data_IF_042406747932
#
_entry.id   IF_042406747932
#
_cell.length_a   1.000
_cell.length_b   1.000
_cell.length_c   1.000
_cell.angle_alpha   90.00
_cell.angle_beta   90.00
_cell.angle_gamma   90.00
#
_symmetry.space_group_name_H-M   'P 1'
#
loop_
_entity.id
_entity.type
_entity.pdbx_description
1 polymer ?
#
# COMPACT_ATOMS: atom_id res chain seq x y z
N UNK A 1 -30.43 -16.23 -1.71
CA UNK A 1 -30.61 -17.46 -0.73
C UNK A 1 -30.61 -18.84 -1.52
N UNK A 2 -29.65 -19.49 -1.40
CA UNK A 2 -30.26 -20.86 -1.86
C UNK A 2 -28.93 -21.25 -2.46
N UNK A 3 -28.13 -21.19 -2.95
CA UNK A 3 -27.06 -21.36 -3.55
C UNK A 3 -25.97 -22.31 -2.71
N UNK A 4 -25.74 -22.46 -1.69
CA UNK A 4 -24.59 -22.48 -0.23
C UNK A 4 -25.33 -23.42 0.20
N UNK A 5 -26.76 -23.43 0.03
CA UNK A 5 -27.52 -24.45 1.18
C UNK A 5 -27.87 -25.87 0.24
N UNK A 6 -28.23 -25.29 -1.27
CA UNK A 6 -28.60 -26.51 -1.90
C UNK A 6 -27.00 -27.24 -1.73
N UNK A 7 -26.43 -27.26 -2.04
CA UNK A 7 -24.75 -26.94 -2.50
C UNK A 7 -24.79 -28.12 -0.63
N UNK A 8 -24.60 -27.21 0.12
CA UNK A 8 -24.43 -28.38 1.69
C UNK A 8 -24.98 -29.39 1.69
N UNK A 9 -26.87 -29.29 1.27
CA UNK A 9 -27.42 -30.15 1.35
C UNK A 9 -27.23 -31.46 0.24
N UNK A 10 -26.95 -31.07 -0.70
CA UNK A 10 -26.18 -31.78 -1.93
C UNK A 10 -24.67 -32.92 -1.69
N UNK A 11 -24.30 -31.84 -0.35
CA UNK A 11 -22.74 -32.70 0.05
C UNK A 11 -23.14 -33.48 1.40
N UNK A 12 -24.58 -33.98 1.60
CA UNK A 12 -24.89 -34.99 2.44
C UNK A 12 -24.61 -34.02 4.41
N UNK A 13 -24.76 -32.31 3.94
CA UNK A 13 -24.92 -31.75 5.18
C UNK A 13 -26.17 -31.37 5.45
N UNK A 14 -26.46 -31.72 7.33
CA UNK A 14 -27.18 -30.89 7.74
C UNK A 14 -27.58 -29.55 8.24
N UNK A 15 -28.27 -28.81 7.33
CA UNK A 15 -29.10 -27.60 7.35
C UNK A 15 -30.25 -26.69 8.30
N UNK A 16 -29.65 -26.45 9.46
CA UNK A 16 -30.67 -25.40 9.99
C UNK A 16 -30.72 -24.05 10.05
N UNK A 17 -31.98 -23.51 9.67
CA UNK A 17 -32.59 -21.92 9.09
C UNK A 17 -33.73 -21.69 9.67
N UNK A 18 -34.19 -20.49 10.39
CA UNK A 18 -35.28 -19.59 10.69
C UNK A 18 -35.95 -20.09 9.79
N UNK A 19 -37.52 -20.23 10.17
CA UNK A 19 -38.62 -20.51 9.20
C UNK A 19 -39.22 -19.40 8.42
N UNK A 20 -39.26 -18.04 9.34
CA UNK A 20 -39.21 -16.57 8.93
C UNK A 20 -37.45 -16.30 8.61
N UNK A 21 -37.51 -14.77 7.48
CA UNK A 21 -36.81 -13.88 7.79
C UNK A 21 -36.90 -12.98 8.99
N UNK A 22 -35.41 -12.40 9.40
CA UNK A 22 -35.32 -12.29 10.46
C UNK A 22 -34.75 -10.73 9.84
N UNK A 23 -35.81 -9.48 10.53
CA UNK A 23 -35.21 -8.06 10.68
C UNK A 23 -34.85 -7.47 11.96
N UNK A 24 -34.03 -7.07 12.02
CA UNK A 24 -33.16 -6.21 13.08
C UNK A 24 -32.37 -5.59 12.89
N UNK A 25 -32.61 -4.54 13.75
CA UNK A 25 -31.38 -3.06 13.12
C UNK A 25 -31.03 -3.16 11.62
N UNK A 26 -32.11 -2.88 10.99
CA UNK A 26 -31.80 -2.70 9.34
C UNK A 26 -30.96 -3.32 9.21
N UNK A 27 -30.98 -5.16 9.15
CA UNK A 27 -30.86 -5.96 8.42
C UNK A 27 -31.82 -6.95 8.35
N UNK A 28 -32.10 -7.37 7.17
CA UNK A 28 -32.96 -8.46 6.91
C UNK A 28 -32.16 -9.35 5.77
N UNK A 29 -32.60 -10.35 7.03
CA UNK A 29 -31.94 -11.87 6.20
C UNK A 29 -32.27 -12.99 7.35
N UNK A 30 -31.66 -14.28 6.51
CA UNK A 30 -31.56 -15.71 7.66
C UNK A 30 -30.31 -15.75 8.06
N UNK A 31 -30.24 -16.49 9.49
CA UNK A 31 -29.00 -17.03 10.20
C UNK A 31 -29.04 -18.53 9.73
N UNK A 32 -28.43 -19.25 8.93
CA UNK A 32 -28.28 -20.83 9.12
C UNK A 32 -26.71 -21.40 9.45
N UNK A 33 -27.28 -22.71 10.15
CA UNK A 33 -26.17 -23.47 10.77
C UNK A 33 -25.92 -24.29 9.46
N UNK A 34 -24.55 -25.03 9.07
CA UNK A 34 -24.15 -26.55 8.75
C UNK A 34 -23.80 -27.24 9.37
N UNK A 35 -23.85 -28.32 9.63
CA UNK A 35 -23.68 -29.32 10.28
C UNK A 35 -23.09 -30.92 9.35
N UNK A 36 -22.01 -31.12 9.58
CA UNK A 36 -21.53 -32.42 9.39
C UNK A 36 -21.72 -33.67 10.44
N UNK A 37 -23.13 -34.53 9.72
CA UNK A 37 -23.38 -35.31 10.64
C UNK A 37 -22.37 -36.56 10.88
N UNK A 38 -21.44 -36.84 10.21
CA UNK A 38 -20.39 -37.92 10.18
C UNK A 38 -19.17 -37.06 11.38
N UNK A 39 -18.88 -35.99 11.22
CA UNK A 39 -17.51 -35.68 11.75
C UNK A 39 -17.93 -34.56 12.98
N UNK A 40 -19.40 -34.33 13.38
CA UNK A 40 -20.18 -33.31 14.01
C UNK A 40 -19.70 -31.78 14.12
N UNK A 41 -19.30 -31.25 12.60
CA UNK A 41 -18.02 -30.40 12.30
C UNK A 41 -19.12 -29.29 11.80
N UNK A 42 -19.14 -28.05 12.18
CA UNK A 42 -20.21 -26.81 11.51
C UNK A 42 -19.59 -25.40 11.71
N UNK A 43 -20.65 -24.79 10.79
CA UNK A 43 -20.39 -23.32 10.62
C UNK A 43 -21.80 -22.53 10.90
N UNK A 44 -21.91 -21.51 11.13
CA UNK A 44 -23.07 -20.67 11.34
C UNK A 44 -22.88 -19.84 10.71
N UNK A 45 -23.59 -19.07 9.65
CA UNK A 45 -23.59 -18.53 8.34
C UNK A 45 -24.70 -16.94 8.55
N UNK A 46 -24.68 -15.73 8.52
CA UNK A 46 -25.59 -15.29 8.23
C UNK A 46 -25.70 -14.31 6.63
N UNK A 47 -26.72 -14.67 6.53
CA UNK A 47 -27.08 -14.07 4.94
C UNK A 47 -26.76 -12.45 4.84
N UNK A 48 -26.21 -12.21 4.16
CA UNK A 48 -26.07 -10.52 3.54
C UNK A 48 -24.65 -9.75 4.73
N UNK A 49 -24.15 -10.68 5.09
CA UNK A 49 -23.37 -9.47 6.14
C UNK A 49 -21.41 -9.95 5.80
N UNK A 50 -20.62 -8.57 5.05
CA UNK A 50 -19.80 -9.29 4.97
C UNK A 50 -18.80 -9.60 5.67
N UNK A 51 -17.58 -10.38 4.61
CA UNK A 51 -16.23 -11.03 5.50
C UNK A 51 -15.82 -10.36 6.31
N UNK A 52 -15.35 -10.51 7.60
CA UNK A 52 -14.72 -9.59 8.17
C UNK A 52 -13.64 -9.59 8.09
N UNK A 53 -12.87 -10.37 7.34
CA UNK A 53 -11.51 -10.38 6.62
C UNK A 53 -11.52 -9.08 5.52
N UNK A 54 -12.60 -8.71 5.33
CA UNK A 54 -12.09 -7.32 4.78
C UNK A 54 -12.44 -6.15 5.78
N UNK A 55 -12.99 -6.35 7.18
CA UNK A 55 -12.14 -5.36 8.18
C UNK A 55 -10.96 -5.53 8.62
N UNK A 56 -10.29 -7.12 8.81
CA UNK A 56 -8.69 -7.06 8.90
C UNK A 56 -8.08 -6.38 7.63
N UNK A 57 -8.06 -6.54 6.20
CA UNK A 57 -7.73 -5.56 4.97
C UNK A 57 -7.84 -4.12 5.44
N UNK A 58 -8.94 -3.93 5.71
CA UNK A 58 -9.34 -2.23 5.84
C UNK A 58 -8.19 -2.14 7.41
N UNK A 59 -8.31 -2.44 8.40
CA UNK A 59 -7.22 -2.17 9.62
C UNK A 59 -5.75 -2.49 9.20
N UNK A 60 -5.31 -3.53 8.43
CA UNK A 60 -4.02 -3.37 7.55
C UNK A 60 -3.67 -2.28 6.78
N UNK A 61 -4.36 -1.81 5.84
CA UNK A 61 -4.40 -1.10 5.26
C UNK A 61 -4.53 0.48 5.78
N UNK A 62 -5.28 0.76 6.50
CA UNK A 62 -5.12 1.96 7.56
C UNK A 62 -4.09 1.92 8.49
N UNK A 63 -3.79 1.41 8.54
CA UNK A 63 -2.35 1.11 9.60
C UNK A 63 -1.01 1.58 8.59
N UNK A 64 -0.72 0.68 7.54
CA UNK A 64 0.03 0.86 6.74
C UNK A 64 0.17 2.54 6.41
N UNK A 65 -1.05 3.03 6.03
CA UNK A 65 -1.43 4.20 5.58
C UNK A 65 -0.59 5.65 6.47
N UNK A 66 -0.84 5.17 7.45
CA UNK A 66 0.17 6.19 8.96
C UNK A 66 1.55 6.24 8.28
N UNK A 67 2.50 5.21 7.72
CA UNK A 67 3.62 5.74 7.95
C UNK A 67 4.19 5.74 6.12
N UNK A 68 3.17 6.25 5.39
CA UNK A 68 3.63 6.44 3.78
C UNK A 68 4.09 8.02 4.12
N UNK A 69 3.18 8.59 5.00
CA UNK A 69 4.11 9.88 4.85
C UNK A 69 5.30 10.35 5.27
N UNK A 70 5.90 9.40 6.22
CA UNK A 70 6.95 9.34 6.43
C UNK A 70 7.96 9.34 5.87
N UNK A 71 7.67 8.24 5.07
CA UNK A 71 8.37 7.68 3.68
C UNK A 71 8.67 8.61 2.70
N UNK A 72 7.79 9.26 2.48
CA UNK A 72 7.88 10.47 1.28
C UNK A 72 8.02 11.32 1.95
N UNK A 73 8.74 11.87 3.25
CA UNK A 73 9.00 12.74 3.69
C UNK A 73 10.73 12.94 3.98
N UNK A 74 10.98 11.78 4.57
CA UNK A 74 12.54 10.77 4.33
C UNK A 74 12.78 10.74 2.80
N UNK A 75 12.21 10.52 1.89
CA UNK A 75 13.08 10.84 0.21
C UNK A 75 12.75 12.50 0.27
N UNK A 76 12.09 13.23 0.61
CA UNK A 76 12.22 14.58 0.10
C UNK A 76 13.72 15.41 0.66
N UNK A 77 13.59 15.17 2.02
CA UNK A 77 14.79 15.60 2.89
C UNK A 77 15.90 15.20 2.63
N UNK A 78 16.06 14.28 2.33
CA UNK A 78 17.33 13.85 1.53
C UNK A 78 17.76 13.69 0.55
N UNK A 79 16.88 13.46 -0.33
CA UNK A 79 17.07 14.53 -1.60
C UNK A 79 17.64 16.04 -1.79
N UNK A 80 16.75 16.84 -0.49
CA UNK A 80 17.43 18.47 -0.85
C UNK A 80 18.61 18.19 -0.13
N UNK A 81 19.06 17.50 0.95
CA UNK A 81 20.33 17.21 1.46
C UNK A 81 21.52 16.92 0.37
N UNK A 82 20.93 16.09 -0.14
CA UNK A 82 21.96 15.35 -1.26
C UNK A 82 22.50 16.87 -2.23
N UNK A 83 21.38 17.45 -2.52
CA UNK A 83 21.24 18.73 -3.43
C UNK A 83 22.13 20.02 -2.88
N UNK A 84 22.20 20.39 -1.23
CA UNK A 84 22.67 21.19 -0.91
C UNK A 84 24.33 20.45 -0.67
N UNK A 85 24.41 19.28 -0.47
CA UNK A 85 25.84 18.66 -0.55
C UNK A 85 26.65 19.03 -2.35
N UNK A 86 25.60 19.02 -3.08
CA UNK A 86 26.12 18.79 -4.26
C UNK A 86 26.75 20.59 -4.68
N UNK A 87 26.02 21.27 -3.85
CA UNK A 87 26.13 23.03 -4.29
C UNK A 87 27.56 22.57 -3.49
N UNK A 88 27.73 22.53 -2.20
CA UNK A 88 28.28 23.18 -1.33
C UNK A 88 29.75 22.03 -2.02
N UNK A 89 29.55 21.19 -2.89
CA UNK A 89 30.69 20.47 -3.08
C UNK A 89 31.87 21.12 -4.83
N UNK A 90 30.57 22.04 -4.92
CA UNK A 90 31.14 22.48 -6.60
C UNK A 90 31.30 24.33 -6.00
N UNK A 91 31.14 25.10 -4.99
CA UNK A 91 31.54 26.06 -3.85
C UNK A 91 32.92 25.95 -3.33
N UNK A 92 33.35 24.64 -3.04
CA UNK A 92 34.72 24.59 -2.81
C UNK A 92 35.82 24.26 -3.61
N UNK A 93 35.47 23.55 -4.74
CA UNK A 93 35.92 23.50 -5.81
C UNK A 93 36.45 24.36 -6.34
N UNK A 94 35.57 25.28 -6.88
CA UNK A 94 35.89 26.33 -7.37
C UNK A 94 36.98 27.50 -6.72
N UNK A 95 36.22 27.37 -5.54
CA UNK A 95 37.12 28.31 -4.69
C UNK A 95 38.45 27.61 -4.25
N UNK A 96 38.47 26.18 -4.61
CA UNK A 96 40.38 25.74 -4.83
C UNK A 96 40.62 25.57 -6.45
N UNK A 97 40.19 26.34 -7.11
CA UNK A 97 40.70 26.59 -8.67
C UNK A 97 41.12 27.82 -8.43
N UNK A 98 40.35 28.91 -7.95
CA UNK A 98 41.04 29.78 -8.05
C UNK A 98 42.65 30.24 -7.66
N UNK A 99 43.28 29.02 -6.92
CA UNK A 99 44.48 29.08 -6.97
C UNK A 99 45.34 28.80 -7.57
N UNK A 100 45.37 28.16 -8.46
CA UNK A 100 45.41 27.36 -9.39
C UNK A 100 46.25 27.99 -11.19
N UNK A 101 46.60 28.33 -11.35
CA UNK A 101 47.27 28.92 -12.58
C UNK A 101 47.70 27.82 -13.94
N UNK A 102 47.33 26.55 -13.23
CA UNK A 102 47.65 25.21 -14.02
C UNK A 102 46.71 24.75 -15.01
N UNK A 103 46.99 23.94 -16.21
CA UNK A 103 46.02 23.70 -17.58
C UNK A 103 45.51 22.65 -16.96
N UNK A 104 44.28 22.99 -16.89
CA UNK A 104 43.11 21.83 -16.95
C UNK A 104 43.46 19.99 -15.95
N UNK A 105 43.19 20.43 -14.42
CA UNK A 105 43.48 19.10 -13.92
C UNK A 105 42.22 18.17 -13.68
N UNK A 106 42.89 17.36 -14.56
CA UNK A 106 41.83 15.91 -15.37
C UNK A 106 41.38 15.17 -14.06
N UNK A 107 41.68 15.52 -12.56
CA UNK A 107 41.15 15.26 -11.16
C UNK A 107 39.80 16.05 -10.86
N UNK A 108 40.11 17.49 -11.42
CA UNK A 108 38.35 18.09 -11.20
C UNK A 108 37.50 17.60 -11.85
N UNK A 109 38.14 17.26 -13.15
CA UNK A 109 36.74 17.13 -14.12
C UNK A 109 36.44 15.52 -13.75
N UNK A 110 37.45 14.60 -13.77
CA UNK A 110 36.71 12.89 -12.83
C UNK A 110 36.07 13.08 -11.80
N UNK A 111 36.36 14.61 -10.39
CA UNK A 111 35.76 14.59 -9.71
C UNK A 111 34.00 15.21 -9.79
N UNK A 112 34.06 16.15 -10.81
CA UNK A 112 32.93 16.33 -11.21
C UNK A 112 31.81 15.44 -11.57
N UNK A 113 32.04 14.85 -12.86
CA UNK A 113 31.43 13.69 -13.12
C UNK A 113 31.12 12.42 -12.67
N UNK A 114 32.36 11.96 -11.50
CA UNK A 114 31.76 11.45 -10.21
C UNK A 114 30.79 11.84 -8.98
N UNK A 115 30.75 13.16 -9.14
CA UNK A 115 29.71 13.98 -8.03
C UNK A 115 28.36 14.12 -8.75
N UNK A 116 28.16 14.33 -9.99
CA UNK A 116 27.15 14.24 -10.84
C UNK A 116 26.76 13.20 -11.05
N UNK A 117 26.99 11.75 -11.26
CA UNK A 117 26.65 10.42 -11.43
C UNK A 117 25.87 10.06 -9.88
N UNK A 118 26.87 10.49 -9.12
CA UNK A 118 26.21 10.09 -7.66
C UNK A 118 24.80 10.70 -7.11
N UNK A 119 24.24 12.10 -7.77
CA UNK A 119 23.52 12.77 -7.48
C UNK A 119 22.26 12.68 -8.34
N UNK A 120 22.41 12.21 -9.66
CA UNK A 120 21.18 11.54 -10.30
C UNK A 120 20.92 10.24 -10.27
N UNK A 121 22.18 8.95 -9.72
CA UNK A 121 21.76 8.08 -9.13
C UNK A 121 21.03 8.27 -7.81
N UNK A 122 21.16 9.31 -6.89
CA UNK A 122 20.29 9.70 -5.87
C UNK A 122 18.59 9.79 -6.07
N UNK A 123 18.51 10.62 -7.13
CA UNK A 123 17.40 11.54 -7.44
C UNK A 123 15.90 10.11 -8.14
N UNK A 124 17.34 9.70 -8.91
CA UNK A 124 16.82 8.88 -9.54
C UNK A 124 16.11 7.31 -8.77
N UNK A 125 16.83 7.14 -7.63
CA UNK A 125 16.51 5.97 -6.69
C UNK A 125 15.54 6.25 -5.78
N UNK A 126 15.54 8.01 -5.05
CA UNK A 126 14.39 8.10 -4.60
C UNK A 126 13.32 8.87 -5.42
N UNK A 127 13.27 8.96 -6.57
CA UNK A 127 11.92 9.69 -7.33
C UNK A 127 11.03 8.59 -8.10
N UNK A 128 11.71 7.42 -8.90
CA UNK A 128 10.44 6.58 -8.82
C UNK A 128 10.25 6.02 -7.55
N UNK A 129 10.34 6.01 -7.28
CA UNK A 129 8.99 5.46 -5.12
C UNK A 129 8.79 6.61 -5.01
N UNK A 130 8.91 7.60 -5.38
CA UNK A 130 8.03 8.71 -5.26
C UNK A 130 6.71 8.67 -5.87
N UNK A 131 6.77 8.54 -7.15
CA UNK A 131 6.25 8.68 -8.46
C UNK A 131 5.04 6.95 -7.94
N UNK A 132 5.93 6.44 -8.14
CA UNK A 132 5.01 4.65 -7.52
C UNK A 132 3.70 5.05 -6.33
N UNK A 133 4.48 5.92 -5.18
CA UNK A 133 3.62 5.89 -4.13
C UNK A 133 2.71 7.04 -4.58
N UNK A 134 2.72 8.21 -5.17
CA UNK A 134 1.34 8.70 -5.89
C UNK A 134 0.49 8.06 -6.35
N UNK A 135 0.84 7.19 -7.43
CA UNK A 135 0.15 6.45 -8.02
C UNK A 135 -0.95 5.05 -7.36
N UNK A 136 -0.13 4.73 -6.60
CA UNK A 136 -0.65 3.77 -5.26
C UNK A 136 -2.16 4.91 -4.71
N UNK A 137 -1.83 5.89 -4.67
CA UNK A 137 -2.70 6.93 -3.61
C UNK A 137 -3.98 6.98 -4.81
N UNK A 138 -3.69 7.46 -5.79
CA UNK A 138 -4.57 7.23 -6.72
C UNK A 138 -6.04 6.19 -6.66
N UNK A 139 -5.24 4.89 -6.99
CA UNK A 139 -5.58 3.15 -6.38
C UNK A 139 -6.25 2.91 -5.73
N UNK A 140 -5.73 3.36 -4.10
CA UNK A 140 -6.90 3.65 -3.31
C UNK A 140 -8.39 4.48 -3.18
N UNK A 141 -8.33 5.68 -3.68
CA UNK A 141 -9.50 6.44 -3.99
C UNK A 141 -10.31 5.75 -5.18
N UNK A 142 -9.71 4.72 -6.06
CA UNK A 142 -10.88 4.08 -6.84
C UNK A 142 -11.39 3.19 -6.67
N UNK A 143 -10.59 2.37 -4.98
CA UNK A 143 -11.11 1.00 -4.40
C UNK A 143 -11.89 1.60 -3.09
N UNK A 144 -11.62 2.78 -2.68
CA UNK A 144 -12.48 3.58 -1.64
C UNK A 144 -13.93 3.38 -2.40
N UNK A 145 -14.07 4.18 -3.58
CA UNK A 145 -15.49 4.78 -4.55
C UNK A 145 -15.88 2.83 -4.70
N UNK A 146 -15.19 1.89 -5.12
CA UNK A 146 -15.74 0.63 -4.97
C UNK A 146 -16.53 0.26 -4.27
N UNK A 147 -16.17 0.59 -3.00
CA UNK A 147 -16.77 -0.02 -2.02
C UNK A 147 -17.89 0.79 -1.51
N UNK A 148 -17.78 1.94 -1.58
CA UNK A 148 -19.57 3.12 -1.49
C UNK A 148 -20.35 3.02 -2.53
N UNK A 149 -19.96 2.50 -3.61
CA UNK A 149 -20.78 2.01 -5.11
C UNK A 149 -21.93 1.38 -5.24
N UNK A 150 -22.37 0.63 -3.87
CA UNK A 150 -23.05 -0.81 -4.08
C UNK A 150 -24.72 0.09 -3.75
#
# INVERSE_FOLDING_TARGET
MGAEIRNAIQAGKEVTFHEARIHEHGWSGYGYSIVDPETGAGAYLIEGKGNGGWFMLFLVAALASLFLPYLVAAGVISGALGAIGGVLALITTALANDKIDDPVNLAAIKAYIATAGALAMLTLGFGLPLFVALAGLGSFGYFIWQIFSF
#
